data_IF_846795254711
#
_entry.id   IF_846795254711
#
_cell.length_a   1.000
_cell.length_b   1.000
_cell.length_c   1.000
_cell.angle_alpha   90.00
_cell.angle_beta   90.00
_cell.angle_gamma   90.00
#
_symmetry.space_group_name_H-M   'P 1'
#
loop_
_entity.id
_entity.type
_entity.pdbx_description
1 polymer ?
#
# COMPACT_ATOMS: atom_id res chain seq x y z
N UNK A 1 -6.23 -31.63 -0.96
CA UNK A 1 -5.92 -30.39 -0.27
C UNK A 1 -4.34 -29.91 -0.52
N UNK A 2 -3.80 -29.41 -1.11
CA UNK A 2 -2.51 -29.05 -1.82
C UNK A 2 -1.97 -28.17 0.47
N UNK A 3 -0.86 -28.24 0.92
CA UNK A 3 -0.52 -27.37 1.73
C UNK A 3 0.61 -26.92 1.31
N UNK A 4 0.68 -25.70 1.84
CA UNK A 4 1.85 -24.84 1.59
C UNK A 4 2.81 -25.12 2.67
N UNK A 5 4.27 -25.58 3.13
CA UNK A 5 5.38 -25.66 4.00
C UNK A 5 6.24 -25.07 3.35
N UNK A 6 6.65 -24.46 4.47
CA UNK A 6 7.70 -23.14 4.35
C UNK A 6 9.01 -23.66 5.57
N UNK A 7 10.47 -24.09 4.67
CA UNK A 7 11.34 -24.73 5.09
C UNK A 7 12.23 -24.12 5.42
N UNK A 8 12.40 -22.59 5.05
CA UNK A 8 13.73 -21.65 5.05
C UNK A 8 12.86 -20.22 5.69
N UNK A 9 13.54 -20.50 6.67
CA UNK A 9 13.78 -19.41 7.61
C UNK A 9 15.38 -18.55 8.22
N UNK A 10 16.04 -18.80 7.13
CA UNK A 10 17.23 -18.12 7.12
C UNK A 10 17.64 -16.52 6.95
N UNK A 11 16.07 -15.90 6.58
CA UNK A 11 15.92 -14.64 6.04
C UNK A 11 14.95 -14.18 6.67
N UNK A 12 14.83 -14.85 7.90
CA UNK A 12 13.57 -13.92 9.04
C UNK A 12 13.96 -12.66 9.86
N UNK A 13 13.41 -12.01 9.28
CA UNK A 13 13.68 -10.55 10.10
C UNK A 13 12.79 -10.04 11.39
N UNK A 14 12.78 -10.01 12.78
CA UNK A 14 12.23 -9.15 13.11
C UNK A 14 11.22 -7.95 12.85
N UNK A 15 9.81 -7.74 12.95
CA UNK A 15 9.28 -6.33 12.34
C UNK A 15 8.62 -5.80 13.60
N UNK A 16 8.42 -4.82 14.36
CA UNK A 16 8.36 -3.80 15.30
C UNK A 16 6.85 -3.54 14.61
N UNK A 17 5.97 -3.78 15.83
CA UNK A 17 4.30 -3.81 16.13
C UNK A 17 4.32 -1.86 14.86
N UNK A 18 4.69 -1.00 15.91
CA UNK A 18 5.07 0.52 14.92
C UNK A 18 5.43 0.35 13.75
N UNK A 19 6.28 -0.81 12.99
CA UNK A 19 6.49 -0.65 11.59
C UNK A 19 5.47 -1.52 11.04
N UNK A 20 4.78 -2.82 11.24
CA UNK A 20 3.42 -3.39 10.92
C UNK A 20 2.54 -1.96 10.86
N UNK A 21 2.04 -1.30 11.69
CA UNK A 21 1.21 -0.32 11.50
C UNK A 21 0.86 0.46 11.14
N UNK A 22 2.40 1.53 10.47
CA UNK A 22 2.94 2.31 9.73
C UNK A 22 2.84 1.65 8.17
N UNK A 23 3.59 0.26 8.02
CA UNK A 23 3.22 -0.36 6.20
C UNK A 23 1.74 -0.97 6.60
N UNK A 24 1.22 -1.26 7.59
CA UNK A 24 -0.56 -0.75 6.94
C UNK A 24 -1.03 0.51 6.89
N UNK A 25 -0.93 1.21 7.52
CA UNK A 25 -1.11 2.73 7.23
C UNK A 25 -1.13 3.20 6.12
N UNK A 26 0.21 2.87 5.63
CA UNK A 26 0.47 3.04 3.70
C UNK A 26 0.00 2.49 2.95
N UNK A 27 -0.45 1.01 3.34
CA UNK A 27 -1.02 0.09 2.08
C UNK A 27 -2.42 0.64 2.06
N UNK A 28 -3.36 0.86 3.39
CA UNK A 28 -4.59 1.50 3.38
C UNK A 28 -4.79 2.64 2.55
N UNK A 29 -3.65 3.60 2.93
CA UNK A 29 -3.71 5.12 2.07
C UNK A 29 -3.88 4.78 0.36
N UNK A 30 -2.65 3.69 -0.17
CA UNK A 30 -3.20 3.26 -1.23
C UNK A 30 -4.42 3.20 -1.96
N UNK A 31 -4.74 1.99 -1.06
CA UNK A 31 -6.22 1.72 -1.24
C UNK A 31 -7.42 1.95 -1.64
N UNK A 32 -7.17 3.47 -0.38
CA UNK A 32 -8.63 4.39 -0.68
C UNK A 32 -7.99 5.46 -1.82
N UNK A 33 -7.04 5.41 -1.71
CA UNK A 33 -6.53 6.46 -2.91
C UNK A 33 -6.17 7.51 -2.27
N UNK A 34 -5.80 7.70 -1.62
CA UNK A 34 -4.92 9.06 -0.40
C UNK A 34 -3.38 9.06 -0.63
N UNK A 35 -2.84 9.41 -1.79
CA UNK A 35 -1.64 8.70 -2.01
C UNK A 35 -0.80 10.61 -1.64
N UNK A 36 -0.90 11.90 -1.21
CA UNK A 36 -0.51 12.36 -0.47
C UNK A 36 -0.48 11.52 0.92
N UNK A 37 -1.46 11.17 1.50
CA UNK A 37 -1.19 10.18 2.71
C UNK A 37 -0.39 9.19 2.79
N UNK A 38 0.31 8.77 1.85
CA UNK A 38 0.88 6.94 1.26
C UNK A 38 2.62 7.65 1.90
N UNK A 39 2.43 8.82 0.95
CA UNK A 39 3.31 9.79 0.69
C UNK A 39 4.21 10.65 1.71
N UNK A 40 3.32 10.90 2.58
CA UNK A 40 3.77 11.76 4.06
C UNK A 40 4.12 10.34 5.43
N UNK A 41 3.57 9.30 5.24
CA UNK A 41 3.47 8.01 5.55
C UNK A 41 5.23 7.42 5.62
N UNK A 42 5.47 7.55 4.52
CA UNK A 42 6.91 6.73 3.90
C UNK A 42 7.65 7.75 4.24
N UNK A 43 7.49 8.82 4.48
CA UNK A 43 8.30 9.64 4.99
C UNK A 43 9.08 9.93 6.17
N UNK A 44 7.88 9.92 6.66
CA UNK A 44 8.11 9.56 8.17
C UNK A 44 8.30 8.40 9.16
N UNK A 45 8.80 7.38 7.74
CA UNK A 45 9.20 6.09 8.32
C UNK A 45 10.96 6.61 7.72
N UNK A 46 11.15 7.57 7.25
CA UNK A 46 12.69 7.79 7.43
C UNK A 46 13.52 8.19 8.42
N UNK A 47 14.66 7.18 8.68
CA UNK A 47 15.75 7.61 10.04
C UNK A 47 16.09 9.12 9.71
N UNK A 48 16.57 8.99 8.61
CA UNK A 48 17.19 10.87 8.58
C UNK A 48 16.82 11.20 7.38
N UNK A 49 16.21 12.19 7.61
CA UNK A 49 15.47 13.12 6.50
C UNK A 49 16.09 14.47 6.22
N UNK A 50 17.16 15.12 7.01
CA UNK A 50 17.55 15.70 6.94
C UNK A 50 18.52 16.34 5.68
N UNK A 51 19.05 15.32 5.52
CA UNK A 51 19.58 14.87 4.00
C UNK A 51 18.24 15.45 2.54
N UNK A 52 17.30 15.30 2.72
CA UNK A 52 16.52 15.58 2.00
C UNK A 52 16.39 17.09 1.21
N UNK A 53 17.48 17.18 0.00
CA UNK A 53 17.53 18.32 -0.89
C UNK A 53 15.70 19.07 -0.89
N UNK A 54 15.39 18.29 -1.06
CA UNK A 54 13.45 19.50 -1.55
C UNK A 54 12.41 18.11 -0.94
N UNK A 55 12.21 18.07 0.16
CA UNK A 55 10.93 17.26 1.01
C UNK A 55 9.74 16.68 0.29
N UNK A 56 9.61 18.33 -0.38
CA UNK A 56 7.82 18.27 -0.47
C UNK A 56 8.04 18.15 -2.14
N UNK A 57 9.12 18.01 -3.24
CA UNK A 57 8.87 17.27 -4.52
C UNK A 57 9.53 16.04 -4.39
N UNK A 58 9.70 15.43 -3.42
CA UNK A 58 9.97 14.04 -3.04
C UNK A 58 8.95 13.41 -2.58
N UNK A 59 7.88 14.43 -1.47
CA UNK A 59 6.60 13.61 -1.20
C UNK A 59 5.28 13.81 -2.99
N UNK A 60 5.87 14.44 -3.69
CA UNK A 60 4.97 14.54 -4.29
C UNK A 60 5.03 13.71 -5.22
N UNK A 61 6.54 13.34 -5.75
CA UNK A 61 6.92 12.15 -6.63
C UNK A 61 6.52 10.59 -6.20
N UNK A 62 6.58 10.32 -5.01
CA UNK A 62 6.04 9.76 -4.07
C UNK A 62 4.78 9.19 -4.31
N UNK A 63 3.87 10.06 -4.20
CA UNK A 63 2.56 10.45 -4.42
C UNK A 63 1.95 9.92 -5.99
N UNK A 64 2.48 10.73 -6.79
CA UNK A 64 2.47 10.14 -8.31
C UNK A 64 3.03 8.69 -8.67
N UNK A 65 4.09 8.22 -7.90
CA UNK A 65 4.23 6.74 -7.65
C UNK A 65 3.20 5.59 -7.88
N UNK A 66 2.39 6.02 -6.49
CA UNK A 66 1.43 5.31 -5.85
C UNK A 66 0.12 5.36 -7.22
N UNK A 67 0.27 6.85 -7.49
CA UNK A 67 -1.11 7.07 -8.29
C UNK A 67 -0.92 6.10 -9.64
N UNK A 68 -0.03 6.38 -9.89
CA UNK A 68 0.65 5.75 -11.10
C UNK A 68 0.18 3.75 -11.57
N UNK A 69 0.57 3.59 -10.42
CA UNK A 69 0.45 2.14 -10.26
C UNK A 69 -0.49 1.52 -9.86
N UNK A 70 -1.50 2.79 -8.81
CA UNK A 70 -2.98 2.17 -9.19
C UNK A 70 -3.97 2.28 -10.58
N UNK A 71 -2.63 3.23 -11.47
CA UNK A 71 -3.66 3.73 -12.88
C UNK A 71 -3.21 2.07 -13.70
N UNK A 72 -2.28 1.36 -13.25
CA UNK A 72 -2.11 0.40 -14.27
C UNK A 72 -3.06 -0.38 -14.07
N UNK A 73 -3.52 -0.78 -13.24
CA UNK A 73 -4.82 -1.90 -12.62
C UNK A 73 -6.35 -1.66 -13.93
N UNK A 74 -5.82 -0.54 -14.64
CA UNK A 74 -6.91 -0.16 -15.68
C UNK A 74 -6.79 -0.58 -17.05
N UNK A 75 -5.38 -0.38 -16.85
CA UNK A 75 -4.68 -0.88 -18.41
C UNK A 75 -3.96 -2.67 -18.28
N UNK A 76 -4.23 -3.07 -17.10
CA UNK A 76 -3.21 -4.37 -17.07
C UNK A 76 -4.21 -5.11 -16.44
N UNK A 77 -5.17 -4.61 -15.36
CA UNK A 77 -6.34 -5.33 -14.44
C UNK A 77 -6.05 -5.66 -13.31
N UNK A 78 -4.80 -5.41 -12.64
CA UNK A 78 -3.88 -6.26 -11.78
C UNK A 78 -2.98 -4.78 -10.91
N UNK A 79 -2.56 -4.98 -10.14
CA UNK A 79 -1.82 -3.65 -9.68
C UNK A 79 -0.55 -4.25 -9.26
N UNK A 80 0.94 -3.33 -10.49
CA UNK A 80 2.23 -4.18 -9.96
C UNK A 80 2.62 -3.51 -8.45
N UNK A 81 3.02 -3.84 -7.56
CA UNK A 81 3.26 -3.78 -6.60
C UNK A 81 4.94 -3.13 -6.28
N UNK A 82 5.68 -4.47 -7.28
CA UNK A 82 6.88 -4.27 -7.49
C UNK A 82 7.15 -2.34 -8.38
N UNK A 83 6.79 -2.01 -9.04
CA UNK A 83 6.65 -0.43 -10.16
C UNK A 83 6.64 0.55 -8.73
N UNK A 84 5.65 0.30 -8.07
CA UNK A 84 5.62 1.05 -6.72
C UNK A 84 7.08 1.18 -5.79
N UNK A 85 7.38 0.00 -5.76
CA UNK A 85 8.89 -0.23 -4.99
C UNK A 85 10.13 0.32 -5.54
N UNK A 86 10.03 0.05 -6.46
CA UNK A 86 11.09 0.29 -7.47
C UNK A 86 11.32 1.89 -7.55
N UNK A 87 10.20 2.28 -7.93
CA UNK A 87 9.84 4.00 -8.20
C UNK A 87 10.09 4.64 -7.19
N UNK A 88 9.91 3.85 -6.04
CA UNK A 88 9.96 4.53 -4.29
C UNK A 88 11.87 4.38 -3.90
N UNK A 89 12.13 3.79 -4.52
CA UNK A 89 13.26 3.59 -3.90
C UNK A 89 14.30 4.14 -4.71
N UNK A 90 14.04 4.48 -6.23
CA UNK A 90 14.23 5.57 -6.97
C UNK A 90 14.59 7.34 -6.50
N UNK A 91 13.35 7.10 -6.03
CA UNK A 91 13.00 8.57 -5.58
C UNK A 91 13.77 8.86 -4.31
N UNK A 92 13.90 8.04 -3.60
CA UNK A 92 14.62 7.46 -1.90
C UNK A 92 16.53 8.00 -2.56
N UNK A 93 16.63 7.01 -3.76
CA UNK A 93 18.21 7.63 -3.74
C UNK A 93 18.33 9.26 -4.47
N UNK A 94 17.33 9.41 -5.46
CA UNK A 94 17.32 10.57 -5.98
C UNK A 94 17.42 12.00 -4.96
N UNK A 95 16.26 12.10 -4.07
CA UNK A 95 16.17 12.95 -2.82
C UNK A 95 16.97 12.54 -1.91
N UNK A 96 18.22 11.90 -1.56
CA UNK A 96 19.10 10.89 -0.60
C UNK A 96 18.36 11.26 0.87
N UNK A 97 17.05 10.55 0.67
CA UNK A 97 16.44 10.06 2.02
C UNK A 97 16.80 9.15 2.49
N UNK A 98 17.08 9.06 3.74
CA UNK A 98 17.32 7.62 5.01
C UNK A 98 16.52 6.55 4.14
N UNK A 99 16.70 5.30 4.12
CA UNK A 99 16.07 4.14 4.52
C UNK A 99 16.07 4.14 5.75
N UNK A 100 15.10 3.45 6.48
CA UNK A 100 15.25 2.11 7.66
C UNK A 100 15.44 1.38 7.10
N UNK A 101 16.28 0.04 7.87
CA UNK A 101 16.96 -1.16 7.47
C UNK A 101 15.88 -2.16 7.37
N UNK A 102 14.64 -2.35 8.23
CA UNK A 102 13.36 -2.90 7.78
C UNK A 102 12.93 -2.21 7.09
N UNK A 103 12.63 -0.85 6.84
CA UNK A 103 11.75 -0.74 5.74
C UNK A 103 12.50 -1.44 4.38
N UNK A 104 13.61 -1.02 4.16
CA UNK A 104 14.67 -1.78 3.08
C UNK A 104 14.39 -3.19 2.89
N UNK A 105 14.23 -4.24 3.50
CA UNK A 105 14.21 -5.95 3.44
C UNK A 105 12.86 -6.03 3.42
N UNK A 106 11.68 -5.00 4.02
CA UNK A 106 10.08 -5.12 4.18
C UNK A 106 9.68 -4.99 2.22
N UNK A 107 10.21 -4.21 1.67
CA UNK A 107 10.50 -3.50 0.14
C UNK A 107 11.16 -4.89 -0.36
N UNK A 108 12.13 -5.20 -0.17
CA UNK A 108 12.68 -6.54 -1.27
C UNK A 108 11.61 -8.10 -0.94
N UNK A 109 11.11 -7.80 0.30
CA UNK A 109 10.26 -9.32 0.54
C UNK A 109 9.13 -8.94 -0.08
N UNK A 110 8.63 -8.26 -0.60
CA UNK A 110 7.57 -7.75 -1.25
C UNK A 110 7.61 -7.67 -2.93
N UNK A 111 9.01 -7.07 -2.85
CA UNK A 111 9.37 -7.38 -4.67
C UNK A 111 9.94 -9.17 -4.85
N UNK A 112 9.89 -9.83 -3.65
CA UNK A 112 10.40 -11.13 -3.97
C UNK A 112 8.82 -11.83 -3.90
N UNK A 113 8.07 -11.69 -3.16
CA UNK A 113 6.90 -12.34 -3.00
C UNK A 113 5.92 -12.44 -4.57
N UNK A 114 6.32 -10.97 -5.33
CA UNK A 114 5.72 -10.68 -6.11
C UNK A 114 5.97 -11.48 -7.41
N UNK A 115 7.61 -10.92 -7.25
CA UNK A 115 8.09 -11.51 -8.53
C UNK A 115 7.78 -13.50 -8.54
N UNK A 116 8.35 -13.99 -7.18
CA UNK A 116 7.62 -15.52 -7.58
C UNK A 116 5.94 -15.82 -7.66
N UNK A 117 5.32 -15.28 -7.36
CA UNK A 117 3.85 -15.23 -7.16
C UNK A 117 3.46 -14.85 -9.19
N UNK A 118 4.07 -14.20 -9.77
CA UNK A 118 4.12 -13.58 -11.26
C UNK A 118 4.58 -14.46 -12.10
N UNK A 119 6.06 -15.48 -11.49
CA UNK A 119 6.25 -16.53 -12.13
C UNK A 119 5.59 -17.95 -11.98
N UNK A 120 4.38 -18.18 -11.06
CA UNK A 120 2.94 -19.09 -11.19
C UNK A 120 2.03 -18.83 -11.59
N UNK A 121 1.85 -17.48 -11.60
CA UNK A 121 0.46 -17.02 -12.43
C UNK A 121 0.55 -15.52 -12.91
N UNK A 122 1.33 -15.01 -13.87
CA UNK A 122 1.12 -13.99 -14.19
C UNK A 122 0.27 -12.57 -14.37
N UNK A 123 -0.41 -13.19 -14.39
CA UNK A 123 -1.51 -12.25 -13.76
C UNK A 123 -2.57 -11.87 -12.76
N UNK A 124 -1.74 -12.62 -11.65
CA UNK A 124 -2.08 -12.48 -10.04
C UNK A 124 -1.94 -11.01 -9.75
N UNK A 125 -2.80 -10.46 -8.85
CA UNK A 125 -2.54 -9.32 -7.81
C UNK A 125 -2.83 -9.60 -6.72
N UNK A 126 -1.37 -9.69 -6.53
CA UNK A 126 -0.83 -9.92 -5.03
C UNK A 126 -1.47 -8.72 -3.92
N UNK A 127 -1.56 -7.20 -4.52
CA UNK A 127 -2.39 -6.38 -3.86
C UNK A 127 -3.89 -6.97 -3.23
N UNK A 128 -4.12 -7.28 -4.07
CA UNK A 128 -5.64 -7.84 -3.67
C UNK A 128 -5.78 -9.11 -2.78
N UNK A 129 -4.97 -9.68 -3.41
CA UNK A 129 -4.69 -10.90 -2.49
C UNK A 129 -4.87 -10.42 -0.83
N UNK A 130 -4.07 -9.52 -0.92
CA UNK A 130 -3.32 -8.79 0.41
C UNK A 130 -4.24 -8.30 1.50
N UNK A 131 -4.83 -7.37 0.38
CA UNK A 131 -6.17 -6.85 0.99
C UNK A 131 -7.39 -7.26 2.04
N UNK A 132 -7.59 -8.48 2.42
CA UNK A 132 -8.19 -8.67 3.39
C UNK A 132 -7.44 -8.92 4.82
N UNK A 133 -5.78 -9.34 4.34
CA UNK A 133 -5.29 -8.84 5.68
C UNK A 133 -4.57 -7.58 5.98
N UNK A 134 -4.98 -6.81 5.42
CA UNK A 134 -4.90 -5.23 5.50
C UNK A 134 -5.94 -4.77 5.90
N UNK A 135 -6.95 -4.70 5.52
CA UNK A 135 -8.50 -4.25 6.10
C UNK A 135 -8.77 -5.05 6.87
N UNK A 136 -8.69 -4.55 8.14
CA UNK A 136 -9.64 -5.08 9.37
C UNK A 136 -10.38 -4.07 9.71
N UNK A 137 -10.89 -4.37 10.92
CA UNK A 137 -11.86 -3.12 11.56
C UNK A 137 -10.81 -2.07 12.30
N UNK A 138 -10.44 -2.47 13.14
CA UNK A 138 -9.13 -2.05 14.08
C UNK A 138 -8.40 -1.41 13.18
N UNK A 139 -7.68 -1.88 12.37
CA UNK A 139 -6.99 -0.67 11.45
C UNK A 139 -7.32 0.30 10.00
N UNK A 140 -8.37 -0.28 10.18
CA UNK A 140 -9.56 0.93 9.40
C UNK A 140 -9.68 1.83 10.77
N UNK A 141 -10.41 2.06 11.80
CA UNK A 141 -10.08 2.66 12.79
C UNK A 141 -9.36 3.40 13.22
N UNK A 142 -8.21 3.01 12.88
CA UNK A 142 -6.53 3.51 13.33
C UNK A 142 -6.57 4.26 12.60
N UNK A 143 -6.62 4.09 10.78
CA UNK A 143 -6.51 4.83 9.85
C UNK A 143 -7.32 6.24 9.78
N UNK A 144 -8.14 5.90 9.96
CA UNK A 144 -9.35 7.10 10.26
C UNK A 144 -9.20 8.51 10.86
N UNK A 145 -8.14 8.22 11.83
CA UNK A 145 -7.30 9.15 12.53
C UNK A 145 -6.88 10.06 11.89
N UNK A 146 -5.94 9.77 10.87
CA UNK A 146 -5.13 10.09 10.31
C UNK A 146 -4.77 10.45 9.12
N UNK A 147 -6.18 9.96 8.22
CA UNK A 147 -6.54 9.77 6.84
C UNK A 147 -7.33 11.20 5.93
N UNK A 148 -7.43 11.58 5.14
CA UNK A 148 -8.23 12.52 4.43
C UNK A 148 -9.89 12.09 5.20
N UNK A 149 -10.44 13.28 4.49
CA UNK A 149 -12.26 13.30 4.90
C UNK A 149 -12.56 12.13 4.31
N UNK A 150 -12.26 12.70 2.85
CA UNK A 150 -13.04 11.43 1.48
C UNK A 150 -12.59 10.33 1.79
N UNK A 151 -11.36 10.21 2.22
CA UNK A 151 -10.87 8.46 2.76
C UNK A 151 -11.11 8.06 3.26
N UNK A 152 -11.68 8.72 4.61
CA UNK A 152 -12.71 8.64 5.72
C UNK A 152 -13.86 8.38 5.75
N UNK A 153 -14.83 8.82 4.81
CA UNK A 153 -16.24 8.15 4.08
C UNK A 153 -16.16 7.24 3.73
N UNK A 154 -15.12 6.72 3.24
CA UNK A 154 -14.85 5.63 2.28
C UNK A 154 -14.68 4.37 3.67
N UNK A 155 -13.74 4.67 4.33
CA UNK A 155 -13.59 3.68 5.60
C UNK A 155 -14.59 3.28 6.22
N UNK A 156 -15.29 4.43 6.71
CA UNK A 156 -16.79 4.59 7.10
C UNK A 156 -18.20 3.05 6.48
N UNK A 157 -17.87 3.46 4.87
CA UNK A 157 -18.67 2.87 4.25
C UNK A 157 -18.33 1.43 4.31
N UNK A 158 -17.28 1.09 3.96
CA UNK A 158 -16.60 -0.28 4.12
C UNK A 158 -17.18 -0.88 5.59
N UNK A 159 -17.11 0.09 6.79
CA UNK A 159 -17.28 -0.97 7.75
C UNK A 159 -18.43 -0.45 8.26
N UNK A 160 -19.58 0.14 7.36
CA UNK A 160 -21.16 0.05 7.41
C UNK A 160 -21.49 -1.26 6.68
N UNK A 161 -21.01 -1.37 5.04
CA UNK A 161 -21.05 -2.67 4.69
C UNK A 161 -20.79 -3.97 5.16
N UNK A 162 -19.83 -3.98 6.10
CA UNK A 162 -19.49 -5.04 6.09
C UNK A 162 -20.19 -5.36 7.55
N UNK A 163 -20.49 -5.11 8.17
CA UNK A 163 -21.54 -4.92 9.52
C UNK A 163 -22.84 -5.58 8.96
N UNK A 164 -23.05 -5.42 7.50
CA UNK A 164 -24.29 -5.95 6.93
C UNK A 164 -23.95 -7.06 5.90
N UNK A 165 -23.26 -7.45 6.05
CA UNK A 165 -22.23 -8.57 5.12
C UNK A 165 -22.62 -8.32 3.81
N UNK A 166 -22.12 -7.19 3.22
CA UNK A 166 -22.20 -6.73 1.49
C UNK A 166 -20.59 -5.89 1.48
N UNK A 167 -19.95 -6.46 0.54
CA UNK A 167 -19.04 -5.86 -0.23
C UNK A 167 -19.03 -4.56 -0.21
N UNK A 168 -18.69 -3.28 0.06
CA UNK A 168 -18.70 -2.15 -0.15
C UNK A 168 -18.27 -1.53 -1.75
N UNK A 169 -17.05 -2.59 -2.00
CA UNK A 169 -16.43 -2.24 -3.14
C UNK A 169 -17.52 -2.82 -4.43
N UNK A 170 -17.90 -4.03 -4.36
CA UNK A 170 -18.92 -4.82 -5.20
C UNK A 170 -20.50 -3.80 -5.29
N UNK A 171 -20.88 -3.57 -3.65
CA UNK A 171 -21.79 -1.95 -3.69
C UNK A 171 -21.70 -1.05 -4.29
N UNK A 172 -20.86 -0.53 -4.28
CA UNK A 172 -20.51 0.78 -4.95
C UNK A 172 -20.13 0.32 -6.66
N UNK A 173 -19.75 -0.23 -7.24
CA UNK A 173 -19.09 -0.66 -8.51
C UNK A 173 -21.14 -0.46 -9.01
N UNK A 174 -21.93 -1.36 -8.16
CA UNK A 174 -23.05 -1.29 -9.33
C UNK A 174 -24.33 -0.13 -8.96
N UNK A 175 -23.50 0.91 -8.28
CA UNK A 175 -24.13 1.96 -8.72
C UNK A 175 -23.36 3.18 -9.20
N UNK A 176 -22.81 2.23 -10.54
CA UNK A 176 -21.54 3.27 -11.41
C UNK A 176 -20.68 3.76 -10.88
N UNK A 177 -20.36 3.68 -9.62
CA UNK A 177 -19.57 4.45 -9.04
C UNK A 177 -18.00 3.72 -9.23
N UNK A 178 -16.89 4.54 -9.61
CA UNK A 178 -15.55 3.71 -9.91
C UNK A 178 -14.33 4.31 -9.22
N UNK A 179 -13.61 3.71 -9.05
CA UNK A 179 -12.46 3.78 -8.19
C UNK A 179 -11.73 5.52 -8.85
N UNK A 180 -11.93 5.88 -10.17
CA UNK A 180 -12.10 7.34 -10.43
C UNK A 180 -12.81 8.44 -9.66
N UNK A 181 -13.83 7.98 -9.16
CA UNK A 181 -13.99 9.05 -8.26
C UNK A 181 -13.44 8.98 -6.20
N UNK A 182 -12.68 8.13 -6.33
CA UNK A 182 -11.04 8.59 -5.61
C UNK A 182 -10.22 9.75 -5.80
N UNK A 183 -10.60 9.72 -6.76
CA UNK A 183 -9.41 10.70 -7.27
C UNK A 183 -9.50 12.33 -6.87
N UNK A 184 -10.75 12.94 -6.92
CA UNK A 184 -11.59 13.89 -6.39
C UNK A 184 -11.33 14.45 -4.78
#
# INVERSE_FOLDING_TARGET
GFELVVLDAGLAIPLPREKVEALRSLAIAIIYGDFPRAAEILYEQSPDSSRCWDPAAFKRGLAQAFRDCRRNVWEEGFVQVSDACLRALQLVQYYNVGLDTTLTWTLFGMLSVEGSARQLDPEVDCAKAATRYIITVPSLVQAMRAQSWTTTRHMFGELLCGAVGVDYWEWRHRLGLTWRDLQH
#
